data_IF_564702769773
#
_entry.id   IF_564702769773
#
_cell.length_a   1.000
_cell.length_b   1.000
_cell.length_c   1.000
_cell.angle_alpha   90.00
_cell.angle_beta   90.00
_cell.angle_gamma   90.00
#
_symmetry.space_group_name_H-M   'P 1'
#
loop_
_entity.id
_entity.type
_entity.pdbx_description
1 polymer ?
#
# COMPACT_ATOMS: atom_id res chain seq x y z
N UNK A 1 -19.63 7.12 13.70
CA UNK A 1 -19.07 6.42 12.85
C UNK A 1 -20.39 5.01 12.78
N UNK A 2 -21.35 4.74 12.09
CA UNK A 2 -22.09 3.38 11.91
C UNK A 2 -21.52 1.89 10.98
N UNK A 3 -21.20 1.18 11.65
CA UNK A 3 -20.81 -0.12 11.17
C UNK A 3 -21.91 -0.67 10.22
N UNK A 4 -21.83 -1.22 9.03
CA UNK A 4 -23.03 -1.83 8.23
C UNK A 4 -22.64 -3.08 7.86
N UNK A 5 -21.73 -3.89 7.61
CA UNK A 5 -21.14 -4.48 7.50
C UNK A 5 -19.79 -5.39 8.05
N UNK A 6 -19.35 -6.23 9.00
CA UNK A 6 -18.20 -6.75 9.01
C UNK A 6 -17.78 -8.18 8.67
N UNK A 7 -16.81 -8.19 8.52
CA UNK A 7 -16.42 -9.89 7.68
C UNK A 7 -14.59 -10.15 8.43
N UNK A 8 -14.33 -10.52 9.05
CA UNK A 8 -13.34 -11.46 8.97
C UNK A 8 -12.68 -11.81 8.40
N UNK A 9 -11.26 -11.36 8.34
CA UNK A 9 -10.37 -11.59 6.66
C UNK A 9 -9.33 -12.74 7.23
N UNK A 10 -9.48 -14.15 6.46
CA UNK A 10 -8.41 -14.92 6.51
C UNK A 10 -7.59 -15.03 6.32
N UNK A 11 -6.34 -15.07 6.67
CA UNK A 11 -5.15 -14.97 6.30
C UNK A 11 -4.65 -16.32 6.41
N UNK A 12 -4.02 -17.06 5.24
CA UNK A 12 -3.35 -18.22 5.15
C UNK A 12 -1.90 -18.47 4.34
N UNK A 13 -1.22 -18.93 4.84
CA UNK A 13 0.25 -19.29 4.08
C UNK A 13 0.39 -20.57 3.82
N UNK A 14 0.20 -20.26 2.39
CA UNK A 14 0.21 -21.39 1.45
C UNK A 14 1.95 -21.36 0.85
N UNK A 15 2.26 -22.64 0.40
CA UNK A 15 3.70 -23.46 -0.16
C UNK A 15 3.25 -23.69 -1.81
N UNK A 16 3.89 -22.68 -2.53
CA UNK A 16 4.03 -22.80 -4.14
C UNK A 16 4.61 -24.29 -4.43
N UNK A 17 4.35 -24.75 -5.57
CA UNK A 17 5.07 -26.21 -6.12
C UNK A 17 6.84 -25.65 -6.18
N UNK A 18 7.33 -24.25 -5.90
CA UNK A 18 8.84 -24.10 -6.03
C UNK A 18 9.55 -23.85 -4.85
N UNK A 19 8.33 -24.22 -3.55
CA UNK A 19 8.56 -24.48 -2.29
C UNK A 19 8.78 -22.25 -1.92
N UNK A 20 8.03 -21.22 -2.64
CA UNK A 20 7.89 -20.57 -2.04
C UNK A 20 6.75 -20.09 -1.08
N UNK A 21 7.21 -19.32 -0.33
CA UNK A 21 5.89 -19.43 1.09
C UNK A 21 5.19 -17.90 0.64
N UNK A 22 3.91 -17.70 0.91
CA UNK A 22 3.12 -16.78 0.60
C UNK A 22 1.90 -16.48 1.50
N UNK A 23 1.50 -15.38 1.24
CA UNK A 23 0.10 -14.98 1.97
C UNK A 23 -0.82 -15.18 1.01
N UNK A 24 -1.53 -15.37 1.25
CA UNK A 24 -3.26 -15.96 1.06
C UNK A 24 -4.16 -15.25 1.66
N UNK A 25 -4.98 -13.76 0.91
CA UNK A 25 -6.00 -13.41 1.86
C UNK A 25 -7.52 -14.08 1.12
N UNK A 26 -8.24 -14.53 2.24
CA UNK A 26 -9.17 -15.38 1.41
C UNK A 26 -10.95 -14.97 1.59
N UNK A 27 -10.99 -14.30 0.69
CA UNK A 27 -12.15 -13.49 0.54
C UNK A 27 -13.68 -14.75 0.23
N UNK A 28 -13.64 -15.65 -0.88
CA UNK A 28 -14.50 -16.41 -1.10
C UNK A 28 -13.70 -17.73 -1.73
N UNK A 29 -14.46 -18.08 -1.88
CA UNK A 29 -13.74 -20.12 -2.75
C UNK A 29 -13.43 -19.47 -3.67
N UNK A 30 -13.33 -18.95 -4.55
CA UNK A 30 -13.21 -18.48 -5.91
C UNK A 30 -13.09 -17.00 -6.12
N UNK A 31 -12.29 -16.60 -5.01
CA UNK A 31 -11.90 -14.84 -5.10
C UNK A 31 -10.75 -14.72 -3.46
N UNK A 32 -9.96 -14.40 -3.96
CA UNK A 32 -8.72 -14.11 -3.01
C UNK A 32 -7.54 -13.54 -3.29
N UNK A 33 -7.00 -12.80 -2.47
CA UNK A 33 -5.31 -12.32 -3.19
C UNK A 33 -4.44 -12.90 -2.82
N UNK A 34 -3.61 -13.15 -3.78
CA UNK A 34 -2.12 -13.93 -3.17
C UNK A 34 -1.37 -13.01 -3.37
N UNK A 35 -0.41 -13.16 -2.39
CA UNK A 35 1.10 -12.54 -2.18
C UNK A 35 1.81 -12.99 -3.86
N UNK A 36 2.70 -11.47 -4.13
CA UNK A 36 3.58 -11.42 -4.98
C UNK A 36 4.78 -12.63 -4.70
N UNK A 37 4.86 -13.31 -5.97
CA UNK A 37 6.12 -14.33 -5.41
C UNK A 37 7.44 -13.99 -5.61
N UNK A 38 8.03 -13.83 -4.27
CA UNK A 38 9.57 -13.02 -4.58
C UNK A 38 10.72 -13.84 -5.30
N UNK A 39 9.92 -15.30 -5.48
CA UNK A 39 11.02 -16.18 -6.37
C UNK A 39 11.08 -16.27 -7.52
N UNK A 40 9.66 -15.38 -8.09
CA UNK A 40 9.89 -15.33 -9.29
C UNK A 40 10.30 -14.96 -9.96
N UNK A 41 10.94 -15.01 -11.13
CA UNK A 41 12.08 -14.89 -11.82
C UNK A 41 11.02 -13.61 -12.76
N UNK A 42 10.87 -12.59 -12.66
CA UNK A 42 9.96 -11.56 -13.58
C UNK A 42 9.96 -10.54 -13.04
N UNK A 43 9.70 -9.51 -13.95
CA UNK A 43 9.40 -7.40 -13.33
C UNK A 43 9.22 -7.06 -11.84
N UNK A 44 7.90 -8.69 -11.70
CA UNK A 44 6.97 -8.14 -10.66
C UNK A 44 7.81 -9.05 -9.25
N UNK A 45 8.70 -10.15 -9.49
CA UNK A 45 9.48 -11.00 -8.34
C UNK A 45 10.54 -9.69 -8.12
N UNK A 46 11.05 -9.46 -9.16
CA UNK A 46 12.58 -8.98 -8.81
C UNK A 46 11.65 -7.49 -8.01
N UNK A 47 11.08 -7.07 -8.69
CA UNK A 47 10.87 -5.70 -7.57
C UNK A 47 10.21 -5.83 -6.34
N UNK A 48 9.29 -6.68 -6.53
CA UNK A 48 9.24 -7.17 -5.04
C UNK A 48 9.87 -7.95 -4.01
N UNK A 49 10.87 -8.66 -4.57
CA UNK A 49 12.25 -8.87 -3.28
C UNK A 49 12.86 -7.97 -3.43
N UNK A 50 13.22 -6.41 -4.09
CA UNK A 50 13.97 -5.84 -3.70
C UNK A 50 13.29 -4.37 -2.57
N UNK A 51 11.66 -4.78 -3.02
CA UNK A 51 10.72 -3.97 -1.45
C UNK A 51 10.96 -4.85 -0.59
N UNK A 52 10.68 -6.01 -0.44
CA UNK A 52 10.79 -6.97 0.86
C UNK A 52 11.94 -6.96 1.64
N UNK A 53 13.29 -6.13 0.71
CA UNK A 53 14.53 -6.49 1.65
C UNK A 53 14.81 -4.88 2.15
N UNK A 54 14.21 -4.04 1.94
CA UNK A 54 13.92 -3.13 2.04
C UNK A 54 12.94 -2.52 3.35
N UNK A 55 11.72 -3.32 2.87
CA UNK A 55 10.57 -3.06 3.75
C UNK A 55 10.03 -4.39 4.06
N UNK A 56 10.80 -5.32 5.49
CA UNK A 56 10.18 -6.98 5.33
C UNK A 56 8.66 -6.89 5.56
N UNK A 57 7.85 -5.83 6.27
CA UNK A 57 6.73 -5.53 6.70
C UNK A 57 5.96 -5.51 5.38
N UNK A 58 6.31 -5.12 4.17
CA UNK A 58 5.76 -4.78 2.97
C UNK A 58 4.49 -5.92 2.32
N UNK A 59 3.64 -6.15 2.07
CA UNK A 59 2.91 -7.28 1.00
C UNK A 59 2.40 -6.47 0.33
N UNK A 60 2.67 -7.44 -1.42
CA UNK A 60 1.91 -6.96 -2.43
C UNK A 60 1.28 -8.16 -2.70
N UNK A 61 -0.09 -8.43 -3.17
CA UNK A 61 -1.27 -9.21 -3.04
C UNK A 61 -1.96 -8.85 -4.62
N UNK A 62 -1.87 -10.02 -5.45
CA UNK A 62 -2.63 -9.94 -6.73
C UNK A 62 -4.20 -10.12 -6.34
N UNK A 63 -5.42 -10.00 -7.02
CA UNK A 63 -6.60 -10.31 -6.75
C UNK A 63 -6.39 -11.66 -7.96
N UNK A 64 -7.05 -12.58 -7.48
CA UNK A 64 -7.48 -13.51 -8.24
C UNK A 64 -8.58 -14.26 -8.23
N UNK A 65 -9.41 -13.87 -9.06
CA UNK A 65 -11.16 -13.89 -9.08
C UNK A 65 -11.22 -15.31 -10.44
N UNK A 66 -12.45 -16.21 -10.10
CA UNK A 66 -12.46 -17.27 -11.04
C UNK A 66 -11.01 -17.71 -11.59
N UNK A 67 -10.01 -18.00 -10.33
CA UNK A 67 -8.88 -18.36 -11.33
C UNK A 67 -8.00 -17.50 -12.37
N UNK A 68 -8.12 -16.35 -12.59
CA UNK A 68 -7.67 -15.37 -13.06
C UNK A 68 -7.70 -13.92 -12.68
N UNK A 69 -6.45 -13.53 -12.68
CA UNK A 69 -5.66 -12.43 -12.13
C UNK A 69 -6.71 -11.11 -12.79
N UNK A 70 -7.38 -10.33 -12.05
CA UNK A 70 -7.89 -9.10 -12.46
C UNK A 70 -7.50 -8.14 -12.69
N UNK A 71 -5.77 -8.03 -12.37
CA UNK A 71 -5.10 -6.78 -12.52
C UNK A 71 -5.45 -5.83 -10.79
N UNK A 72 -5.95 -6.43 -10.16
CA UNK A 72 -6.13 -5.52 -9.11
C UNK A 72 -5.12 -5.83 -8.01
N UNK A 73 -4.64 -4.84 -7.48
CA UNK A 73 -3.10 -5.24 -6.26
C UNK A 73 -4.00 -4.21 -4.85
N UNK A 74 -4.06 -5.25 -4.46
CA UNK A 74 -3.78 -4.86 -2.67
C UNK A 74 -2.42 -4.40 -1.95
N UNK A 75 -1.90 -3.63 -1.70
CA UNK A 75 -0.19 -3.47 -1.35
C UNK A 75 -0.90 -2.98 0.33
N UNK A 76 -0.23 -3.45 1.37
CA UNK A 76 -0.59 -2.92 2.60
C UNK A 76 0.76 -3.17 3.46
N UNK A 77 1.27 -2.44 4.74
CA UNK A 77 2.27 -3.14 5.82
C UNK A 77 1.47 -3.24 6.98
N UNK A 78 1.79 -4.18 7.89
CA UNK A 78 1.81 -4.04 9.19
C UNK A 78 3.35 -3.55 9.83
N UNK A 79 2.57 -2.27 10.49
CA UNK A 79 3.90 -1.33 10.96
C UNK A 79 3.42 -0.81 12.13
N UNK A 80 4.36 -1.46 12.99
CA UNK A 80 4.03 -0.55 14.50
C UNK A 80 4.06 1.26 14.47
N UNK A 81 3.81 2.12 15.71
CA UNK A 81 3.32 3.10 15.02
C UNK A 81 4.94 4.27 14.96
N UNK A 82 5.94 3.72 15.65
CA UNK A 82 7.46 3.85 15.52
C UNK A 82 7.69 3.88 13.97
N UNK A 83 7.71 2.70 13.23
CA UNK A 83 7.77 2.41 12.25
C UNK A 83 7.26 3.22 10.74
N UNK A 84 5.50 3.86 11.25
CA UNK A 84 4.93 4.35 10.21
C UNK A 84 5.98 5.98 10.48
N UNK A 85 6.45 6.49 11.35
CA UNK A 85 7.05 7.85 10.97
C UNK A 85 8.61 7.43 9.85
N UNK A 86 9.11 6.32 9.84
CA UNK A 86 10.06 6.05 9.71
C UNK A 86 9.86 5.99 8.07
N UNK A 87 8.44 5.57 7.75
CA UNK A 87 7.90 4.54 6.14
C UNK A 87 7.82 5.94 5.81
N UNK A 88 6.51 7.01 6.49
CA UNK A 88 6.55 8.08 6.09
C UNK A 88 7.48 9.50 5.82
N UNK A 89 8.31 9.51 6.52
CA UNK A 89 9.75 9.86 5.95
C UNK A 89 10.69 9.36 5.14
N UNK A 90 10.33 8.43 4.65
CA UNK A 90 11.15 8.12 3.69
C UNK A 90 10.34 7.81 2.49
N UNK A 91 9.39 8.21 2.38
CA UNK A 91 8.24 8.40 1.12
C UNK A 91 8.11 10.08 1.13
N UNK A 92 8.03 10.85 1.75
CA UNK A 92 8.86 12.33 2.08
C UNK A 92 10.02 12.66 1.51
N UNK A 93 10.69 11.77 1.89
CA UNK A 93 11.95 12.03 1.21
C UNK A 93 12.14 11.59 -0.11
N UNK A 94 11.07 10.65 -1.11
CA UNK A 94 11.08 10.97 -2.38
C UNK A 94 11.19 12.72 -3.09
N UNK A 95 12.07 12.63 -4.46
CA UNK A 95 11.27 14.22 -4.94
C UNK A 95 10.06 14.39 -5.36
N UNK A 96 8.62 13.61 -5.10
CA UNK A 96 7.88 13.55 -5.84
C UNK A 96 6.93 13.89 -4.40
N UNK A 97 7.01 13.89 -3.01
CA UNK A 97 6.57 14.35 -2.04
C UNK A 97 6.80 15.63 -1.86
N UNK A 98 8.56 16.42 -2.62
CA UNK A 98 8.40 17.34 -2.00
C UNK A 98 7.49 18.42 -2.89
N UNK A 99 6.71 18.00 -4.18
CA UNK A 99 6.07 18.12 -5.01
C UNK A 99 4.86 18.94 -4.40
N UNK A 100 4.42 17.77 -3.49
CA UNK A 100 2.95 17.86 -2.57
C UNK A 100 3.28 18.98 -1.35
N UNK A 101 4.93 18.83 -1.02
CA UNK A 101 4.47 19.54 -0.11
C UNK A 101 4.83 21.20 -0.51
N UNK A 102 5.24 21.65 -1.56
CA UNK A 102 5.02 22.84 -2.38
C UNK A 102 3.62 22.72 -2.79
N UNK A 103 2.65 22.38 -3.12
CA UNK A 103 1.20 22.30 -3.19
C UNK A 103 0.59 22.76 -2.19
N UNK A 104 0.88 22.25 -0.59
CA UNK A 104 0.10 22.43 0.66
C UNK A 104 0.63 23.50 0.92
N UNK A 105 1.88 24.34 0.69
CA UNK A 105 2.65 25.49 0.54
C UNK A 105 1.51 26.76 0.46
N UNK A 106 1.35 26.50 -1.17
CA UNK A 106 0.75 27.00 -2.19
C UNK A 106 -0.51 27.36 -1.53
N UNK A 107 -1.34 26.30 -1.47
CA UNK A 107 -2.55 26.36 -0.73
C UNK A 107 -2.69 27.00 0.41
N UNK A 108 -1.57 26.81 1.85
CA UNK A 108 -1.67 28.06 2.61
C UNK A 108 -1.51 29.41 2.20
N UNK A 109 -0.77 29.70 1.75
CA UNK A 109 -0.57 30.88 1.17
C UNK A 109 -1.92 31.22 0.68
N UNK A 110 -2.41 30.96 -0.26
CA UNK A 110 -3.67 30.95 -0.71
C UNK A 110 -4.52 31.63 0.21
N UNK A 111 -4.84 30.69 1.12
CA UNK A 111 -5.82 30.60 1.97
C UNK A 111 -5.35 32.03 2.95
N UNK A 112 -4.43 32.43 3.30
CA UNK A 112 -3.97 34.01 4.03
C UNK A 112 -4.13 34.71 3.33
N UNK A 113 -3.79 35.04 1.82
CA UNK A 113 -3.93 36.41 1.29
C UNK A 113 -5.46 36.53 1.26
N UNK A 114 -6.53 35.53 0.62
CA UNK A 114 -7.37 35.39 1.40
C UNK A 114 -8.40 36.14 2.17
N UNK A 115 -7.77 35.69 3.57
CA UNK A 115 -7.88 36.03 4.84
C UNK A 115 -7.55 37.86 5.13
N UNK A 116 -6.45 38.26 4.61
CA UNK A 116 -6.15 39.49 4.21
C UNK A 116 -6.91 40.45 3.68
N UNK A 117 -7.58 39.84 2.31
CA UNK A 117 -8.38 40.94 1.55
C UNK A 117 -10.10 40.45 2.19
N UNK A 118 -10.24 39.81 3.08
CA UNK A 118 -11.68 39.97 3.75
C UNK A 118 -11.47 40.83 5.00
N UNK A 119 -10.18 40.91 5.74
CA UNK A 119 -9.92 42.01 6.86
C UNK A 119 -9.80 43.34 6.26
N UNK A 120 -9.86 43.49 5.15
CA UNK A 120 -9.02 45.20 4.44
C UNK A 120 -10.39 45.49 4.05
N UNK A 121 -11.72 44.85 4.06
CA UNK A 121 -13.28 45.70 3.57
C UNK A 121 -13.80 46.50 4.73
#
# INVERSE_FOLDING_TARGET
MRVLEEKPVKIKVVRTRRGALLHMIEISKNHFFLEQNPLKDSKYGVAYRKIKNKFPEFYMFWEIKNNRYTGRLLVGSFLEKEEIDEFITLVAQTDEFKKFEHILEEIEEEEEEEKEEETTI
#
